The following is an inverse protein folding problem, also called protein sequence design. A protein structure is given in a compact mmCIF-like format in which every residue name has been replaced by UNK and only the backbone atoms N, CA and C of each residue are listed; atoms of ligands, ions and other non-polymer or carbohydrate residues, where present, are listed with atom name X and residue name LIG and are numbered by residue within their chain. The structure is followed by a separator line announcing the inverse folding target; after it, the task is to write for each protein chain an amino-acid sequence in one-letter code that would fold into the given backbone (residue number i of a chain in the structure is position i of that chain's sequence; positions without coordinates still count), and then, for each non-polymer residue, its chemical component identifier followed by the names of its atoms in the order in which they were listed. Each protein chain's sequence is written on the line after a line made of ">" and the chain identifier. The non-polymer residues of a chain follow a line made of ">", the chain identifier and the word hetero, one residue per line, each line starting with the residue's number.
data_IF_172881612318
#
_entry.id   IF_172881612318
#
_cell.length_a   1.000
_cell.length_b   1.000
_cell.length_c   1.000
_cell.angle_alpha   90.00
_cell.angle_beta   90.00
_cell.angle_gamma   90.00
#
_symmetry.space_group_name_H-M   'P 1'
#
loop_
_entity.id
_entity.type
_entity.pdbx_description
1 polymer ?
#
# COMPACT_ATOMS: atom_id res chain seq x y z
N UNK A 1 6.42 19.46 -7.59
CA UNK A 1 6.04 19.12 -6.43
C UNK A 1 5.53 19.96 -5.60
N UNK A 2 5.79 21.10 -5.13
CA UNK A 2 5.39 22.03 -4.51
C UNK A 2 3.31 21.95 -4.76
N UNK A 3 3.01 21.97 -6.18
CA UNK A 3 1.68 22.03 -6.28
C UNK A 3 0.57 20.95 -5.90
N UNK A 4 1.42 19.31 -5.38
CA UNK A 4 0.77 18.72 -4.73
C UNK A 4 0.22 18.53 -3.39
N UNK A 5 1.63 18.85 -2.54
CA UNK A 5 1.50 19.38 -1.51
C UNK A 5 0.46 20.28 -1.06
N UNK A 6 0.47 21.06 -1.49
CA UNK A 6 -0.44 22.09 -1.31
C UNK A 6 -2.21 21.94 -1.45
N UNK A 7 -2.14 20.76 -2.69
CA UNK A 7 -3.19 20.82 -2.82
C UNK A 7 -3.78 19.30 -2.13
N UNK A 8 -2.67 18.40 -1.57
CA UNK A 8 -3.03 17.49 -0.12
C UNK A 8 -3.34 18.11 1.25
N UNK A 9 -2.66 19.29 1.30
CA UNK A 9 -2.27 20.04 2.49
C UNK A 9 -4.40 20.85 2.70
N UNK A 10 -4.58 21.34 1.59
CA UNK A 10 -5.80 22.03 1.42
C UNK A 10 -6.96 21.20 1.71
N UNK A 11 -7.06 20.00 0.74
CA UNK A 11 -8.40 19.45 0.06
C UNK A 11 -8.37 17.58 0.72
N UNK A 12 -6.99 17.41 1.21
CA UNK A 12 -6.19 15.81 1.82
C UNK A 12 -6.35 15.16 0.78
N UNK A 13 -6.33 15.61 -0.82
CA UNK A 13 -6.74 14.92 -2.00
C UNK A 13 -5.63 15.30 -3.31
N UNK A 14 -5.38 14.15 -4.45
CA UNK A 14 -4.88 15.12 -5.24
C UNK A 14 -5.00 14.14 -6.45
N UNK A 15 -5.51 14.57 -7.52
CA UNK A 15 -5.50 13.04 -8.54
C UNK A 15 -5.11 13.92 -9.97
N UNK A 16 -4.36 12.66 -10.25
CA UNK A 16 -3.87 13.73 -12.05
C UNK A 16 -4.51 11.95 -12.91
N UNK A 17 -4.48 12.17 -14.25
CA UNK A 17 -5.16 11.36 -15.34
C UNK A 17 -3.70 10.78 -15.69
N UNK A 18 -3.82 9.48 -15.88
CA UNK A 18 -2.18 8.25 -16.33
C UNK A 18 -2.20 7.85 -17.04
N UNK A 19 -2.58 8.78 -18.08
CA UNK A 19 -1.70 8.45 -19.95
C UNK A 19 -1.08 8.66 -20.20
N UNK A 20 0.06 9.18 -19.20
CA UNK A 20 1.51 9.39 -19.82
C UNK A 20 2.08 8.54 -18.75
N UNK A 21 3.05 7.89 -19.35
CA UNK A 21 4.79 7.12 -18.37
C UNK A 21 5.04 7.99 -17.81
N UNK A 22 5.44 9.25 -17.91
CA UNK A 22 5.72 10.53 -17.42
C UNK A 22 5.16 10.37 -15.68
N UNK A 23 3.76 10.46 -15.65
CA UNK A 23 3.34 10.43 -14.35
C UNK A 23 2.94 9.06 -13.76
N UNK A 24 3.26 8.19 -14.20
CA UNK A 24 3.44 6.57 -13.38
C UNK A 24 5.02 7.12 -12.74
N UNK A 25 5.62 7.92 -13.28
CA UNK A 25 7.45 7.69 -12.71
C UNK A 25 7.03 8.57 -10.85
N UNK A 26 6.37 10.09 -11.61
CA UNK A 26 5.82 10.73 -10.19
C UNK A 26 5.15 9.98 -9.31
N UNK A 27 3.92 8.77 -9.59
CA UNK A 27 3.30 8.44 -8.10
C UNK A 27 3.83 7.26 -7.85
N UNK A 28 4.80 6.34 -8.35
CA UNK A 28 5.78 5.81 -7.50
C UNK A 28 6.60 6.14 -6.70
N UNK A 29 7.02 7.02 -7.39
CA UNK A 29 8.15 8.40 -6.79
C UNK A 29 7.56 8.78 -5.57
N UNK A 30 6.32 8.94 -5.45
CA UNK A 30 5.43 9.47 -4.44
C UNK A 30 5.35 9.05 -3.05
N UNK A 31 5.11 7.20 -3.62
CA UNK A 31 4.92 6.12 -2.62
C UNK A 31 6.05 6.12 -1.61
N UNK A 32 7.33 5.73 -2.62
CA UNK A 32 8.26 5.76 -2.17
C UNK A 32 9.13 7.27 -1.38
N UNK A 33 8.82 7.82 -1.37
CA UNK A 33 8.53 9.52 -0.65
C UNK A 33 7.77 8.88 0.87
N UNK A 34 6.66 8.72 0.40
CA UNK A 34 5.75 8.85 1.97
C UNK A 34 6.30 7.84 2.47
N UNK A 35 6.62 6.68 1.84
CA UNK A 35 6.99 5.36 2.58
C UNK A 35 8.14 5.62 3.71
N UNK A 36 9.48 6.75 2.94
CA UNK A 36 10.35 6.73 3.58
C UNK A 36 10.51 7.95 5.05
N UNK A 37 9.52 8.89 4.33
CA UNK A 37 8.91 9.46 5.88
C UNK A 37 8.21 8.95 6.56
N UNK A 38 7.80 8.19 6.60
CA UNK A 38 6.66 6.88 7.25
C UNK A 38 7.64 6.24 8.53
N UNK A 39 8.87 5.60 7.81
CA UNK A 39 9.79 4.84 8.24
C UNK A 39 10.45 6.40 9.62
N UNK A 40 11.16 7.15 8.49
CA UNK A 40 11.52 8.10 9.54
C UNK A 40 10.54 8.12 10.92
N UNK A 41 9.13 8.18 10.40
CA UNK A 41 8.17 8.79 11.85
C UNK A 41 8.54 8.23 12.78
N UNK A 42 8.27 6.04 12.53
CA UNK A 42 8.69 5.05 13.38
C UNK A 42 10.18 5.44 14.11
N UNK A 43 11.07 5.14 13.21
CA UNK A 43 12.36 5.29 13.70
C UNK A 43 12.51 6.96 15.38
N UNK A 44 11.49 7.60 15.25
CA UNK A 44 11.49 8.71 15.95
C UNK A 44 10.66 8.58 17.27
N UNK A 45 10.21 7.33 17.40
CA UNK A 45 8.67 7.25 18.40
C UNK A 45 8.28 5.67 18.40
N UNK A 46 9.28 4.90 19.64
CA UNK A 46 9.27 3.67 19.38
C UNK A 46 7.82 2.88 19.99
N UNK A 47 6.72 4.25 20.43
CA UNK A 47 5.65 3.95 20.55
C UNK A 47 4.48 4.03 19.45
N UNK A 48 5.00 4.58 18.28
CA UNK A 48 4.29 4.89 17.07
C UNK A 48 4.02 3.50 16.61
N UNK A 49 3.06 3.40 15.82
CA UNK A 49 2.72 2.09 15.17
C UNK A 49 2.05 2.33 13.23
N UNK A 50 2.65 1.82 12.29
CA UNK A 50 2.01 1.60 11.19
C UNK A 50 1.36 0.21 10.55
N UNK A 51 0.12 0.39 10.28
CA UNK A 51 -0.15 -0.56 9.44
C UNK A 51 -0.56 -0.13 7.72
N UNK A 52 0.27 -1.18 7.68
CA UNK A 52 0.16 -1.02 5.71
C UNK A 52 -1.10 -1.95 5.02
N UNK A 53 -1.83 -1.71 4.50
CA UNK A 53 -2.67 -2.45 3.69
C UNK A 53 -2.27 -2.26 1.75
N UNK A 54 -1.57 -2.80 1.48
CA UNK A 54 -1.63 -3.19 -0.07
C UNK A 54 -2.81 -4.26 -0.78
N UNK A 55 -3.30 -3.42 -2.07
CA UNK A 55 -4.90 -3.71 -2.18
C UNK A 55 -4.14 -3.92 -3.55
N UNK A 56 -3.59 -4.93 -4.33
CA UNK A 56 -3.68 -5.03 -5.90
C UNK A 56 -3.69 -6.21 -6.65
N UNK A 57 -4.03 -6.59 -7.93
CA UNK A 57 -4.22 -7.91 -8.36
C UNK A 57 -3.50 -8.62 -8.53
N UNK A 58 -1.86 -8.67 -8.28
CA UNK A 58 -0.96 -9.35 -7.62
C UNK A 58 -0.48 -9.18 -6.41
N UNK A 59 0.32 -9.97 -5.73
CA UNK A 59 1.05 -9.66 -4.61
C UNK A 59 2.16 -8.16 -5.03
N UNK A 60 2.66 -7.67 -4.07
CA UNK A 60 3.64 -6.62 -4.36
C UNK A 60 5.24 -6.97 -5.13
N UNK A 61 5.14 -6.34 -6.17
CA UNK A 61 6.51 -6.64 -6.60
C UNK A 61 7.66 -6.72 -6.27
N UNK A 62 7.75 -5.67 -4.97
CA UNK A 62 9.02 -5.30 -4.32
C UNK A 62 9.31 -6.31 -3.37
N UNK A 63 8.04 -7.64 -2.94
CA UNK A 63 8.11 -8.56 -1.89
C UNK A 63 8.53 -9.97 -2.69
N UNK A 64 8.35 -9.58 -4.10
CA UNK A 64 8.09 -11.19 -4.80
C UNK A 64 9.89 -11.14 -5.26
N UNK A 65 11.00 -10.94 -5.28
CA UNK A 65 12.30 -10.89 -5.53
C UNK A 65 13.30 -10.02 -4.44
N UNK A 66 14.55 -11.51 -4.33
CA UNK A 66 15.37 -10.98 -3.60
C UNK A 66 16.57 -9.98 -4.00
N UNK A 67 16.58 -10.11 -5.35
CA UNK A 67 17.32 -9.29 -6.18
C UNK A 67 16.27 -9.09 -7.34
N UNK A 68 16.48 -7.44 -7.62
CA UNK A 68 15.53 -7.31 -8.96
C UNK A 68 16.07 -7.43 -9.95
N UNK A 69 15.41 -8.49 -10.75
CA UNK A 69 15.51 -8.89 -11.70
C UNK A 69 15.07 -7.39 -12.95
N UNK A 70 16.38 -7.82 -14.06
CA UNK A 70 15.80 -6.82 -15.19
C UNK A 70 14.80 -6.96 -16.02
N UNK A 71 13.71 -8.35 -15.22
CA UNK A 71 12.68 -8.48 -16.07
C UNK A 71 11.13 -7.80 -15.27
N UNK A 72 11.71 -6.87 -14.38
CA UNK A 72 10.58 -6.19 -13.73
C UNK A 72 10.53 -5.05 -14.54
N UNK A 73 11.41 -4.73 -15.13
CA UNK A 73 11.10 -3.32 -16.09
C UNK A 73 10.77 -3.70 -17.30
N UNK A 74 9.61 -2.96 -17.98
CA UNK A 74 9.40 -3.12 -19.61
C UNK A 74 10.61 -2.80 -20.38
N UNK A 75 10.68 -3.24 -21.58
CA UNK A 75 11.70 -2.85 -22.33
C UNK A 75 11.88 -1.26 -22.66
N UNK A 76 10.73 -0.47 -22.26
CA UNK A 76 10.36 0.92 -22.53
C UNK A 76 10.99 1.56 -21.10
N UNK A 77 11.18 1.30 -20.29
CA UNK A 77 11.58 2.00 -19.03
C UNK A 77 12.88 1.02 -18.31
N UNK A 78 13.47 0.28 -19.07
CA UNK A 78 14.81 -0.22 -18.08
C UNK A 78 16.13 0.72 -18.51
N UNK A 79 15.82 1.76 -19.56
CA UNK A 79 17.06 2.78 -19.28
C UNK A 79 16.54 4.17 -18.42
N UNK A 80 15.19 4.08 -17.90
CA UNK A 80 14.93 5.64 -17.16
C UNK A 80 15.69 5.52 -16.07
N UNK A 81 16.52 5.90 -15.51
CA UNK A 81 17.50 6.16 -14.31
C UNK A 81 16.74 6.10 -12.62
N UNK A 82 15.09 7.23 -13.30
CA UNK A 82 14.37 7.62 -12.33
C UNK A 82 13.50 6.87 -12.12
N UNK A 83 13.32 5.66 -13.01
CA UNK A 83 12.22 4.61 -12.75
C UNK A 83 13.13 3.08 -12.01
N UNK A 84 14.39 3.13 -11.99
CA UNK A 84 15.32 2.25 -11.82
C UNK A 84 15.16 2.39 -10.24
N UNK A 85 15.76 4.03 -10.22
CA UNK A 85 15.76 3.92 -8.91
C UNK A 85 14.97 3.95 -7.68
N UNK A 86 13.40 4.51 -8.27
CA UNK A 86 12.07 4.50 -7.48
C UNK A 86 11.92 2.96 -7.43
N UNK A 87 11.83 1.70 -8.44
CA UNK A 87 11.37 0.69 -8.14
C UNK A 87 12.69 -0.15 -7.01
N UNK A 88 13.89 0.68 -7.44
CA UNK A 88 14.98 0.20 -6.48
C UNK A 88 14.58 0.24 -5.03
N UNK A 89 14.38 1.60 -4.46
CA UNK A 89 14.11 1.95 -3.09
C UNK A 89 12.55 1.89 -2.62
N UNK A 90 12.13 0.92 -3.53
CA UNK A 90 10.63 0.33 -3.06
C UNK A 90 10.96 -1.13 -2.27
N UNK A 91 12.05 -1.80 -3.07
CA UNK A 91 12.34 -2.69 -2.29
C UNK A 91 13.17 -2.46 -1.30
N UNK A 92 13.95 -1.63 -1.03
CA UNK A 92 14.61 -1.56 0.00
C UNK A 92 13.67 -0.60 1.40
N UNK A 93 12.58 0.41 0.90
CA UNK A 93 11.64 0.40 2.09
C UNK A 93 10.66 -0.38 2.25
N UNK A 94 10.62 -1.54 1.28
CA UNK A 94 9.43 -2.60 1.67
C UNK A 94 10.60 -3.42 3.05
N UNK A 95 11.62 -3.82 2.74
CA UNK A 95 12.39 -4.53 3.24
C UNK A 95 12.73 -4.05 4.90
N UNK A 96 12.95 -2.57 4.77
CA UNK A 96 12.79 -1.74 6.38
C UNK A 96 11.49 -1.91 7.01
N UNK A 97 10.66 -2.45 6.22
CA UNK A 97 9.26 -2.37 6.96
C UNK A 97 9.05 -3.73 7.56
N UNK A 98 9.05 -4.71 6.72
CA UNK A 98 9.56 -5.92 6.77
C UNK A 98 10.17 -6.31 8.73
N UNK A 99 11.31 -5.44 8.47
CA UNK A 99 12.22 -5.83 9.96
C UNK A 99 12.30 -4.68 10.76
N UNK A 100 10.89 -3.67 10.69
CA UNK A 100 10.73 -2.64 11.68
C UNK A 100 10.15 -3.37 12.83
N UNK A 101 10.11 -4.73 13.00
CA UNK A 101 9.61 -5.46 14.12
C UNK A 101 7.70 -4.99 14.57
N UNK A 102 7.58 -4.78 15.47
CA UNK A 102 6.29 -4.67 16.57
C UNK A 102 5.70 -3.65 15.96
N UNK A 103 6.41 -2.45 15.01
CA UNK A 103 5.86 -1.15 15.29
C UNK A 103 5.24 -1.16 13.84
N UNK A 104 5.36 -2.41 13.21
CA UNK A 104 4.91 -2.29 11.47
C UNK A 104 3.93 -3.88 11.48
N UNK A 105 2.41 -3.23 11.29
CA UNK A 105 1.87 -4.94 10.63
C UNK A 105 1.65 -4.25 9.15
N UNK A 106 2.07 -5.59 8.46
CA UNK A 106 1.45 -5.25 6.93
C UNK A 106 0.55 -6.80 6.56
N UNK A 107 -0.68 -6.03 6.01
CA UNK A 107 -1.11 -7.00 4.83
C UNK A 107 -0.86 -6.88 2.99
N UNK A 108 -1.08 -7.86 2.56
CA UNK A 108 -1.54 -7.66 1.68
C UNK A 108 -2.55 -8.63 0.65
N UNK A 109 -3.35 -7.78 -0.24
CA UNK A 109 -4.43 -8.20 -0.49
C UNK A 109 -4.60 -8.44 -2.04
N UNK A 110 -4.82 -9.49 -2.64
CA UNK A 110 -4.40 -9.60 -4.05
C UNK A 110 -5.43 -10.93 -4.52
N UNK A 111 -5.59 -10.68 -5.49
CA UNK A 111 -6.54 -11.57 -6.30
C UNK A 111 -6.19 -12.73 -7.40
N UNK A 112 -5.21 -12.41 -8.07
CA UNK A 112 -4.06 -13.44 -8.45
C UNK A 112 -2.87 -13.68 -8.29
N UNK A 113 -2.42 -14.85 -7.91
CA UNK A 113 -0.90 -15.01 -7.84
C UNK A 113 -0.38 -14.71 -8.64
N UNK A 114 1.17 -14.38 -8.47
CA UNK A 114 2.18 -14.47 -9.08
C UNK A 114 1.98 -15.45 -10.57
N UNK A 115 2.21 -15.16 -11.68
CA UNK A 115 2.40 -16.26 -12.88
C UNK A 115 3.77 -16.72 -12.65
N UNK A 116 5.02 -16.23 -12.68
CA UNK A 116 6.02 -16.99 -11.89
C UNK A 116 5.92 -17.53 -10.49
N UNK A 117 5.84 -18.89 -10.49
CA UNK A 117 6.00 -19.81 -9.34
C UNK A 117 7.00 -19.08 -8.10
N UNK A 118 8.56 -18.87 -8.97
CA UNK A 118 9.47 -18.47 -8.00
C UNK A 118 9.10 -17.09 -7.31
N UNK A 119 8.48 -16.30 -8.19
CA UNK A 119 8.37 -14.77 -7.45
C UNK A 119 7.31 -14.91 -6.43
N UNK A 120 6.12 -16.08 -6.81
CA UNK A 120 5.19 -16.37 -5.67
C UNK A 120 5.94 -17.02 -4.49
N UNK A 121 6.69 -17.80 -4.62
CA UNK A 121 7.23 -18.89 -3.40
C UNK A 121 8.30 -17.58 -2.67
N UNK A 122 9.06 -16.56 -3.50
CA UNK A 122 9.66 -15.55 -2.21
C UNK A 122 8.53 -14.50 -1.69
N UNK A 123 7.51 -14.72 -2.20
CA UNK A 123 6.37 -13.81 -1.55
C UNK A 123 6.10 -14.46 -0.18
N UNK A 124 5.59 -15.33 -0.17
CA UNK A 124 4.56 -16.23 0.50
C UNK A 124 6.00 -16.38 1.93
N UNK A 125 7.11 -16.95 1.38
CA UNK A 125 8.45 -16.48 2.25
C UNK A 125 8.59 -15.63 3.13
N UNK A 126 8.66 -14.46 2.71
CA UNK A 126 8.83 -13.13 3.13
C UNK A 126 7.54 -12.86 4.17
N UNK A 127 6.09 -13.02 3.48
CA UNK A 127 4.96 -12.83 4.28
C UNK A 127 5.26 -13.87 5.83
N UNK A 128 5.62 -15.18 5.85
CA UNK A 128 6.03 -16.10 6.32
C UNK A 128 7.02 -16.14 7.33
N UNK A 129 7.89 -15.33 6.91
CA UNK A 129 9.49 -15.08 8.15
C UNK A 129 8.88 -13.95 8.66
N UNK A 130 8.38 -13.19 8.42
CA UNK A 130 8.12 -12.10 9.27
C UNK A 130 6.99 -11.59 10.20
N UNK A 131 6.84 -10.89 11.59
CA UNK A 131 5.61 -11.18 12.14
C UNK A 131 4.88 -9.93 12.11
N UNK A 132 3.75 -9.97 12.23
CA UNK A 132 2.62 -8.97 11.86
C UNK A 132 2.42 -8.65 10.76
N UNK A 133 3.23 -9.45 9.10
CA UNK A 133 3.15 -9.37 8.55
C UNK A 133 2.23 -10.19 7.89
N UNK A 134 0.75 -10.35 7.11
CA UNK A 134 -0.53 -11.51 6.56
C UNK A 134 -0.37 -11.22 4.93
N UNK A 135 -0.73 -11.72 3.99
CA UNK A 135 -1.88 -11.84 2.79
C UNK A 135 -3.20 -12.59 2.80
N UNK A 136 -3.60 -12.30 2.12
CA UNK A 136 -5.18 -12.69 1.31
C UNK A 136 -5.35 -12.36 0.33
N UNK A 137 -5.41 -13.72 -0.70
CA UNK A 137 -5.58 -14.11 -1.97
C UNK A 137 -7.20 -14.01 -1.52
N UNK A 138 -7.64 -12.86 -2.72
CA UNK A 138 -8.99 -12.92 -3.06
C UNK A 138 -9.46 -13.64 -3.79
N UNK A 139 -10.40 -14.32 -4.33
CA UNK A 139 -11.05 -15.00 -5.55
C UNK A 139 -11.78 -13.83 -6.75
N UNK A 140 -11.25 -12.61 -6.45
CA UNK A 140 -11.88 -11.26 -7.31
C UNK A 140 -10.28 -10.55 -7.48
N UNK A 141 -10.42 -9.87 -8.46
CA UNK A 141 -9.36 -8.94 -7.85
C UNK A 141 -9.87 -7.07 -7.52
N UNK A 142 -9.26 -6.36 -7.17
CA UNK A 142 -9.46 -5.42 -6.92
C UNK A 142 -10.47 -4.13 -7.78
N UNK A 143 -10.69 -3.97 -7.50
CA UNK A 143 -11.42 -2.59 -8.39
C UNK A 143 -10.07 -1.62 -8.72
N UNK A 144 -10.03 -1.29 -10.17
CA UNK A 144 -8.93 -0.73 -10.55
C UNK A 144 -8.86 0.42 -9.90
N UNK A 145 -10.14 1.32 -8.85
CA UNK A 145 -9.53 2.50 -8.62
C UNK A 145 -9.68 2.54 -6.89
N UNK A 146 -9.57 0.61 -6.65
CA UNK A 146 -8.97 1.07 -5.25
C UNK A 146 -7.73 0.46 -5.19
N UNK A 147 -7.40 -0.26 -6.58
CA UNK A 147 -6.09 -0.44 -6.45
C UNK A 147 -4.77 0.07 -6.02
N UNK A 148 -3.65 -0.05 -4.84
CA UNK A 148 -2.43 0.52 -4.68
C UNK A 148 -2.33 0.30 -3.48
N UNK A 149 -1.65 0.89 -2.19
CA UNK A 149 -1.63 0.72 -0.84
C UNK A 149 -2.65 2.24 0.34
N UNK A 150 -2.41 1.37 1.28
CA UNK A 150 -3.21 2.36 2.48
C UNK A 150 -2.40 2.14 3.42
N UNK A 151 -1.92 3.34 4.52
CA UNK A 151 -0.85 3.30 5.21
C UNK A 151 -1.87 4.37 6.70
N UNK A 152 -2.01 3.38 7.68
CA UNK A 152 -2.59 4.08 8.72
C UNK A 152 -1.34 4.24 10.03
N UNK A 153 -0.61 5.33 9.82
CA UNK A 153 0.11 5.40 11.15
C UNK A 153 -0.92 6.16 12.43
N UNK A 154 -0.20 5.82 13.41
CA UNK A 154 -0.53 6.06 15.02
C UNK A 154 0.25 6.41 15.22
N UNK A 155 0.55 7.71 16.05
CA UNK A 155 1.99 8.16 16.87
C UNK A 155 1.46 7.68 18.48
N UNK A 156 2.91 7.80 19.14
CA UNK A 156 2.70 7.14 20.87
C UNK A 156 1.44 7.59 21.32
N UNK A 157 0.81 8.86 21.20
CA UNK A 157 -0.34 9.45 22.02
C UNK A 157 -1.57 8.91 21.43
N UNK A 158 -1.56 7.77 20.31
CA UNK A 158 -2.90 7.52 19.70
C UNK A 158 -3.24 8.22 18.68
N UNK A 159 -2.69 9.56 18.06
CA UNK A 159 -3.47 10.39 17.11
C UNK A 159 -2.64 9.38 15.79
N UNK A 160 -4.43 9.51 14.89
CA UNK A 160 -4.31 9.01 13.55
C UNK A 160 -4.19 9.37 12.42
N UNK A 161 -3.25 9.17 11.23
CA UNK A 161 -2.80 9.85 10.24
C UNK A 161 -3.10 8.61 8.87
N UNK A 162 -3.94 8.17 8.63
CA UNK A 162 -4.47 7.84 7.51
C UNK A 162 -3.90 8.33 5.75
N UNK A 163 -2.92 7.89 5.17
CA UNK A 163 -2.85 7.59 3.55
C UNK A 163 -2.91 7.31 2.95
N UNK A 164 -3.50 7.25 1.66
CA UNK A 164 -3.68 6.52 0.65
C UNK A 164 -3.12 6.89 -0.51
N UNK A 165 -2.49 5.91 -1.14
CA UNK A 165 -2.34 6.10 -3.07
C UNK A 165 -2.72 4.88 -3.75
N UNK A 166 -3.34 5.72 -4.74
CA UNK A 166 -3.98 4.95 -5.40
C UNK A 166 -3.37 4.67 -7.14
N UNK A 167 -2.81 3.73 -7.55
CA UNK A 167 -2.09 3.35 -8.44
C UNK A 167 -2.54 1.98 -8.89
N UNK A 168 -2.37 1.98 -9.98
CA UNK A 168 -2.68 0.50 -10.77
C UNK A 168 -1.59 0.14 -10.86
N UNK A 169 -1.18 -1.59 -11.05
CA UNK A 169 0.23 -2.27 -10.77
C UNK A 169 0.64 -1.77 -11.69
N UNK A 170 1.96 -1.94 -11.83
CA UNK A 170 3.22 -2.04 -12.58
C UNK A 170 2.69 -2.32 -14.01
N UNK A 171 2.23 -1.87 -15.24
CA UNK A 171 1.60 -2.99 -16.53
C UNK A 171 0.08 -2.93 -16.48
N UNK A 172 -0.74 -2.08 -15.87
CA UNK A 172 -2.10 -1.97 -16.27
C UNK A 172 -2.84 -0.78 -16.47
N UNK A 173 -3.13 -0.51 -17.43
CA UNK A 173 -3.14 1.38 -17.67
C UNK A 173 -4.58 1.71 -16.52
N UNK A 174 -4.34 2.74 -16.11
CA UNK A 174 -5.40 3.31 -14.92
C UNK A 174 -5.89 4.35 -15.63
N UNK A 175 -7.09 5.25 -15.49
CA UNK A 175 -7.24 7.04 -15.76
C UNK A 175 -6.95 7.68 -14.55
N UNK A 176 -6.48 7.07 -13.41
CA UNK A 176 -6.36 7.92 -12.10
C UNK A 176 -6.00 7.46 -11.73
N UNK A 177 -4.39 7.94 -11.66
CA UNK A 177 -3.54 8.31 -10.00
C UNK A 177 -4.45 9.18 -9.02
N UNK A 178 -4.30 8.61 -8.28
CA UNK A 178 -4.68 9.33 -6.63
C UNK A 178 -3.85 9.45 -5.30
N UNK A 179 -3.38 10.07 -4.75
CA UNK A 179 -2.88 10.23 -3.58
C UNK A 179 -3.95 11.16 -2.29
N UNK A 180 -4.21 10.55 -1.11
CA UNK A 180 -4.98 11.53 -0.44
C UNK A 180 -4.43 11.03 1.03
N UNK A 181 -5.05 11.87 1.99
CA UNK A 181 -4.19 12.15 3.64
C UNK A 181 -5.74 12.40 3.73
N UNK A 182 -6.16 11.85 5.23
CA UNK A 182 -7.11 11.59 6.24
C UNK A 182 -6.07 12.03 7.84
N UNK A 183 -6.98 12.97 8.45
CA UNK A 183 -6.39 13.52 9.41
C UNK A 183 -7.82 13.98 9.66
N UNK A 184 -8.03 14.29 11.02
CA UNK A 184 -9.38 15.30 11.68
C UNK A 184 -10.06 16.36 11.19
N UNK A 185 -9.19 17.00 10.40
CA UNK A 185 -9.38 18.26 9.55
C UNK A 185 -10.18 18.24 8.13
N UNK A 186 -9.61 16.92 7.65
CA UNK A 186 -10.17 16.25 6.15
C UNK A 186 -10.76 15.18 6.01
N UNK A 187 -11.42 14.20 6.70
CA UNK A 187 -11.56 13.02 6.98
C UNK A 187 -13.00 13.29 5.91
N UNK A 188 -14.18 14.50 5.95
CA UNK A 188 -15.05 14.18 5.13
C UNK A 188 -14.32 14.56 3.65
N UNK A 189 -13.75 14.56 3.38
CA UNK A 189 -13.00 14.43 1.80
C UNK A 189 -12.88 13.81 1.29
N UNK A 190 -12.24 12.57 2.20
CA UNK A 190 -12.01 11.21 1.70
C UNK A 190 -12.58 9.86 2.53
N UNK A 191 -13.67 10.48 3.44
CA UNK A 191 -14.46 9.14 3.98
C UNK A 191 -15.06 8.04 2.40
N UNK A 192 -15.31 9.08 1.50
CA UNK A 192 -15.82 7.98 0.36
C UNK A 192 -14.88 6.47 -0.01
N UNK A 193 -13.41 6.76 -0.05
CA UNK A 193 -12.67 6.19 -0.61
C UNK A 193 -12.02 4.95 0.53
N UNK A 194 -12.03 5.02 1.74
CA UNK A 194 -12.09 4.67 3.12
C UNK A 194 -13.11 3.35 3.07
N UNK A 195 -14.32 4.35 3.09
CA UNK A 195 -15.67 3.44 3.45
C UNK A 195 -15.63 2.19 2.17
N UNK A 196 -15.26 2.85 0.59
CA UNK A 196 -15.37 1.53 -0.14
C UNK A 196 -13.70 0.44 0.20
N UNK A 197 -13.12 0.85 0.52
CA UNK A 197 -11.74 -0.05 0.75
C UNK A 197 -12.38 -0.20 2.13
N UNK A 198 -12.88 -0.27 2.77
CA UNK A 198 -13.11 -0.95 4.03
C UNK A 198 -14.69 -2.18 3.93
N UNK A 199 -15.39 -1.79 2.76
CA UNK A 199 -16.91 -2.61 2.02
C UNK A 199 -15.75 -3.80 1.31
N UNK A 200 -14.90 -3.29 0.29
CA UNK A 200 -14.18 -4.44 -0.24
C UNK A 200 -13.70 -5.01 0.55
N UNK A 201 -12.82 -4.92 1.51
CA UNK A 201 -12.49 -6.09 2.74
C UNK A 201 -13.33 -6.51 3.34
N UNK A 202 -14.63 -6.24 3.64
CA UNK A 202 -15.36 -6.67 4.61
C UNK A 202 -15.72 -7.60 3.60
N UNK A 203 -16.32 -7.43 2.48
CA UNK A 203 -16.29 -8.42 1.55
C UNK A 203 -15.92 -9.74 1.52
N UNK A 204 -14.30 -9.79 1.06
CA UNK A 204 -13.35 -10.58 1.09
C UNK A 204 -13.23 -11.16 2.31
N UNK A 205 -13.14 -10.57 3.38
CA UNK A 205 -12.70 -11.32 4.19
C UNK A 205 -14.47 -12.51 4.77
N UNK A 206 -15.79 -11.82 4.67
CA UNK A 206 -16.73 -12.29 4.53
C UNK A 206 -16.92 -13.79 4.07
N UNK A 207 -16.40 -13.69 2.46
CA UNK A 207 -16.85 -14.88 1.19
C UNK A 207 -15.65 -15.30 0.75
N UNK A 208 -14.33 -15.40 1.08
CA UNK A 208 -13.46 -15.90 -0.19
C UNK A 208 -12.37 -16.06 0.21
N UNK A 209 -11.49 -16.22 1.76
CA UNK A 209 -10.23 -16.63 1.64
C UNK A 209 -9.89 -17.93 1.69
N UNK A 210 -9.42 -18.63 0.70
CA UNK A 210 -8.91 -20.17 0.40
C UNK A 210 -8.01 -20.86 1.77
N UNK A 211 -7.31 -19.80 2.11
CA UNK A 211 -6.36 -20.57 3.51
C UNK A 211 -6.35 -19.02 4.60
N UNK A 212 -7.26 -18.33 4.94
CA UNK A 212 -6.93 -17.57 6.29
C UNK A 212 -7.40 -17.65 7.48
N UNK A 213 -6.10 -18.01 8.14
CA UNK A 213 -6.69 -18.53 9.49
C UNK A 213 -6.94 -17.45 10.32
N UNK A 214 -7.84 -17.72 11.19
CA UNK A 214 -8.81 -16.72 12.15
C UNK A 214 -7.84 -15.67 12.31
N UNK A 215 -6.95 -15.83 12.66
CA UNK A 215 -6.19 -14.53 13.09
C UNK A 215 -5.40 -13.40 12.29
N UNK A 216 -5.98 -14.18 10.75
CA UNK A 216 -5.39 -13.24 9.80
C UNK A 216 -6.56 -12.28 9.45
N UNK A 217 -7.98 -12.61 9.62
CA UNK A 217 -9.37 -12.04 9.58
C UNK A 217 -9.43 -11.02 10.89
N UNK A 218 -8.90 -11.24 12.16
CA UNK A 218 -8.50 -10.48 13.07
C UNK A 218 -7.92 -9.08 13.01
N UNK A 219 -6.25 -9.75 12.29
CA UNK A 219 -5.31 -8.58 11.90
C UNK A 219 -6.61 -7.95 11.06
N UNK A 220 -6.69 -8.36 9.84
CA UNK A 220 -6.88 -7.20 8.99
C UNK A 220 -8.42 -6.69 9.37
N UNK A 221 -9.14 -6.94 10.46
CA UNK A 221 -10.34 -6.45 10.74
C UNK A 221 -9.95 -4.79 11.90
N UNK A 222 -8.65 -4.99 12.74
CA UNK A 222 -7.99 -4.16 13.10
C UNK A 222 -7.26 -3.25 13.13
N UNK A 223 -6.61 -3.51 12.00
CA UNK A 223 -5.96 -2.61 10.82
C UNK A 223 -6.67 -1.55 10.48
N UNK A 224 -8.04 -1.97 10.39
CA UNK A 224 -9.30 -1.05 9.43
C UNK A 224 -10.47 -0.51 10.90
N UNK A 225 -10.65 -1.44 11.75
CA UNK A 225 -11.51 -0.71 12.97
C UNK A 225 -10.48 0.73 13.61
N UNK A 226 -9.42 0.90 13.53
CA UNK A 226 -8.67 1.69 13.87
C UNK A 226 -9.37 3.15 13.37
N UNK A 227 -10.65 3.25 12.86
CA UNK A 227 -11.26 3.98 12.62
C UNK A 227 -12.84 4.00 12.95
N UNK A 228 -13.09 3.07 13.80
CA UNK A 228 -14.51 2.96 14.40
C UNK A 228 -14.30 3.65 15.74
N UNK A 229 -13.43 4.70 16.04
CA UNK A 229 -13.55 5.68 17.56
C UNK A 229 -13.89 6.74 16.60
N UNK A 230 -14.92 7.05 17.43
CA UNK A 230 -15.81 8.28 17.16
C UNK A 230 -16.61 8.98 16.25
N UNK A 231 -18.10 8.75 16.48
CA UNK A 231 -18.89 8.97 15.50
C UNK A 231 -20.61 8.63 15.49
N UNK A 232 -21.11 8.38 16.77
CA UNK A 232 -22.90 8.25 17.01
C UNK A 232 -22.72 9.43 17.60
#
# INVERSE_FOLDING_TARGET
>A
MLGCFDVLSMNGKWSQQQGDSSNRNIAVGMQATLETALLASLAKDVKSHLNIIIHTNNPPTPLCADIISDSLFSASNKNDLAVLSTVTSRVYTAAQFLNAGCQVNFCSLYGSERSSPAEQECFDKKIADHAGCFALHTHEDPPVELSGATYVFTNGQGDKLTLGVRITQANVYSEQCSLFISNEKNRGNVENYLRSLHDYISQVSANQCIDSTVKNKIAVYELMALQRTIGY
#
